data_IF_039878435964
#
_entry.id   IF_039878435964
#
_cell.length_a   1.000
_cell.length_b   1.000
_cell.length_c   1.000
_cell.angle_alpha   90.00
_cell.angle_beta   90.00
_cell.angle_gamma   90.00
#
_symmetry.space_group_name_H-M   'P 1'
#
loop_
_entity.id
_entity.type
_entity.pdbx_description
1 polymer ?
#
# COMPACT_ATOMS: atom_id res chain seq x y z
N UNK A 1 7.50 -5.50 2.17
CA UNK A 1 6.62 -6.70 1.38
C UNK A 1 5.30 -6.84 2.53
N UNK A 2 5.45 -6.90 3.73
CA UNK A 2 3.79 -7.52 4.69
C UNK A 2 3.28 -5.73 5.21
N UNK A 3 4.52 -4.63 5.33
CA UNK A 3 4.54 -3.24 5.42
C UNK A 3 3.89 -2.40 4.04
N UNK A 4 4.35 -2.72 3.34
CA UNK A 4 3.93 -2.42 1.78
C UNK A 4 2.88 -2.99 1.68
N UNK A 5 2.47 -3.81 1.85
CA UNK A 5 0.89 -4.59 1.02
C UNK A 5 -0.33 -4.19 2.28
N UNK A 6 0.23 -3.97 3.63
CA UNK A 6 -0.43 -2.68 4.92
C UNK A 6 -1.04 -1.46 4.49
N UNK A 7 -0.19 -0.91 3.74
CA UNK A 7 0.02 0.21 3.60
C UNK A 7 -0.99 0.61 2.17
N UNK A 8 -1.00 -0.96 1.04
CA UNK A 8 -2.26 -0.75 0.01
C UNK A 8 -3.57 -1.03 0.46
N UNK A 9 -3.48 -2.08 1.63
CA UNK A 9 -4.91 -2.71 1.84
C UNK A 9 -5.21 -2.42 3.47
N UNK A 10 -6.33 -1.53 3.75
CA UNK A 10 -6.88 -1.89 5.17
C UNK A 10 -7.46 -3.38 5.25
N UNK A 11 -8.32 -3.63 4.58
CA UNK A 11 -9.00 -4.97 4.68
C UNK A 11 -7.94 -6.15 5.00
N UNK A 12 -6.69 -6.43 4.26
CA UNK A 12 -5.75 -7.08 4.32
C UNK A 12 -5.31 -7.02 5.97
N UNK A 13 -4.64 -6.49 6.34
CA UNK A 13 -4.25 -5.13 7.60
C UNK A 13 -5.21 -6.08 8.35
N UNK A 14 -6.54 -5.69 8.28
CA UNK A 14 -7.72 -6.02 9.48
C UNK A 14 -7.74 -7.54 9.86
N UNK A 15 -7.85 -8.31 8.55
CA UNK A 15 -7.58 -9.62 8.32
C UNK A 15 -6.41 -10.75 9.07
N UNK A 16 -5.04 -9.96 8.80
CA UNK A 16 -4.16 -10.07 9.10
C UNK A 16 -3.99 -10.16 10.88
N UNK A 17 -4.71 -8.93 11.28
CA UNK A 17 -4.06 -8.80 12.88
C UNK A 17 -5.45 -9.36 13.46
N UNK A 18 -6.93 -10.12 13.07
CA UNK A 18 -7.98 -11.05 13.31
C UNK A 18 -7.33 -12.55 13.85
N UNK A 19 -6.44 -12.43 12.36
CA UNK A 19 -5.84 -14.01 12.13
C UNK A 19 -5.01 -14.28 13.19
N UNK A 20 -3.94 -13.04 13.56
CA UNK A 20 -2.24 -13.51 14.60
C UNK A 20 -3.01 -12.86 15.94
N UNK A 21 -4.32 -12.58 16.21
CA UNK A 21 -4.78 -12.17 17.22
C UNK A 21 -4.11 -10.90 17.82
N UNK A 22 -3.59 -10.01 17.26
CA UNK A 22 -3.40 -8.78 17.33
C UNK A 22 -3.95 -7.66 17.88
N UNK A 23 -3.00 -6.72 18.85
CA UNK A 23 -3.96 -5.75 19.42
C UNK A 23 -4.22 -4.67 18.39
N UNK A 24 -5.20 -3.42 18.70
CA UNK A 24 -5.61 -3.24 17.32
C UNK A 24 -4.32 -1.50 17.11
N UNK A 25 -3.79 -1.65 18.22
CA UNK A 25 -2.74 -0.44 18.43
C UNK A 25 -1.50 -0.82 17.82
N UNK A 26 -1.29 -2.37 17.47
CA UNK A 26 -0.41 -2.76 16.40
C UNK A 26 -0.28 -2.05 15.45
N UNK A 27 1.26 -1.67 14.68
CA UNK A 27 1.29 -1.01 13.45
C UNK A 27 2.39 -1.77 12.84
N UNK A 28 3.04 -2.18 11.69
CA UNK A 28 3.89 -1.91 10.78
C UNK A 28 4.34 -1.02 10.04
N UNK A 29 4.72 -0.11 10.21
CA UNK A 29 5.25 1.28 9.37
C UNK A 29 6.66 0.59 8.52
N UNK A 30 6.58 0.96 7.17
CA UNK A 30 7.55 0.78 6.19
C UNK A 30 8.94 1.53 7.02
N UNK A 31 8.16 2.84 7.29
CA UNK A 31 9.16 3.76 7.34
C UNK A 31 9.96 3.57 9.05
N UNK A 32 9.72 2.27 9.38
CA UNK A 32 10.33 2.40 10.82
C UNK A 32 11.55 1.05 10.72
N UNK A 33 11.38 0.41 8.86
CA UNK A 33 12.63 -0.41 8.98
C UNK A 33 13.70 0.15 8.72
N UNK A 34 14.08 1.34 8.50
CA UNK A 34 15.26 1.88 8.16
C UNK A 34 16.04 1.58 6.90
N UNK A 35 15.26 1.14 6.11
CA UNK A 35 15.68 0.30 4.60
C UNK A 35 15.12 1.36 3.80
N UNK A 36 15.81 2.24 2.37
CA UNK A 36 15.31 2.76 1.34
C UNK A 36 14.39 2.65 1.12
N UNK A 37 12.86 3.52 1.08
CA UNK A 37 11.63 3.80 0.37
C UNK A 37 11.74 4.57 -0.10
N UNK A 38 12.22 4.56 -1.50
CA UNK A 38 12.31 5.31 -3.06
C UNK A 38 10.80 4.92 -3.69
N UNK A 39 9.78 5.99 -3.66
CA UNK A 39 8.27 6.16 -5.00
C UNK A 39 7.52 5.37 -3.15
N UNK A 40 7.55 5.18 -2.00
CA UNK A 40 6.34 4.72 -1.30
C UNK A 40 5.23 5.66 -1.24
N UNK A 41 6.04 6.65 -1.17
CA UNK A 41 4.78 8.32 -1.19
C UNK A 41 4.61 9.24 -2.35
N UNK A 42 5.48 9.17 -3.13
CA UNK A 42 4.79 9.74 -4.23
C UNK A 42 5.58 9.23 -5.87
N UNK A 43 4.41 9.01 -6.26
CA UNK A 43 4.38 8.00 -7.80
C UNK A 43 3.39 8.90 -8.47
N UNK A 44 3.36 8.94 -9.85
CA UNK A 44 2.61 9.58 -10.82
C UNK A 44 2.45 8.34 -11.97
N UNK A 45 1.29 8.13 -12.09
CA UNK A 45 0.48 7.54 -13.19
C UNK A 45 0.83 7.68 -14.40
N UNK A 46 0.93 6.92 -15.65
CA UNK A 46 0.84 7.40 -16.86
C UNK A 46 -0.38 7.92 -17.38
N UNK A 47 -1.71 8.00 -16.79
CA UNK A 47 -2.85 9.14 -16.91
C UNK A 47 -2.70 10.63 -16.71
N UNK A 48 -1.59 10.49 -15.90
CA UNK A 48 -1.36 11.88 -15.81
C UNK A 48 -0.13 12.75 -16.67
N UNK A 49 -0.05 12.48 -17.57
CA UNK A 49 0.78 12.96 -18.86
C UNK A 49 -0.32 13.17 -19.64
N UNK A 50 0.16 14.11 -20.46
CA UNK A 50 -0.65 15.17 -21.28
C UNK A 50 -0.87 14.15 -22.89
N UNK A 51 -2.25 14.25 -23.17
CA UNK A 51 -3.21 13.41 -23.75
C UNK A 51 -3.27 11.78 -23.80
N UNK A 52 -3.13 11.48 -22.75
CA UNK A 52 -2.86 9.88 -22.62
C UNK A 52 -4.46 9.37 -22.11
N UNK A 53 -5.02 8.52 -22.53
CA UNK A 53 -6.18 8.15 -21.77
C UNK A 53 -5.65 6.60 -22.22
N UNK A 54 -5.62 5.89 -21.34
CA UNK A 54 -5.52 4.57 -20.56
C UNK A 54 -7.22 3.90 -20.82
N UNK A 55 -7.00 2.86 -21.52
CA UNK A 55 -8.27 1.63 -21.20
C UNK A 55 -7.89 1.10 -19.87
N UNK A 56 -9.14 1.19 -19.10
CA UNK A 56 -9.23 0.37 -17.50
C UNK A 56 -9.99 -1.08 -18.10
N UNK A 57 -9.27 -1.96 -17.27
CA UNK A 57 -10.04 -3.31 -18.20
C UNK A 57 -10.17 -3.96 -16.59
N UNK A 58 -10.04 -2.96 -15.27
CA UNK A 58 -10.16 -4.23 -14.17
C UNK A 58 -10.82 -3.14 -12.90
N UNK A 59 -11.15 -3.88 -11.96
CA UNK A 59 -11.76 -2.75 -10.76
C UNK A 59 -10.29 -2.64 -10.38
N UNK A 60 -10.77 -1.16 -9.73
CA UNK A 60 -9.25 -0.32 -8.55
C UNK A 60 -9.49 -0.46 -7.36
#
# INVERSE_FOLDING_TARGET
>A
MFASSFGLSDPFLNEFKTFWDLPADWNLLESSLGIPMFGSDVTMDISEMPDCKPVIMTEE
#
